data_IF_244465675274
#
_entry.id   IF_244465675274
#
_cell.length_a   1.000
_cell.length_b   1.000
_cell.length_c   1.000
_cell.angle_alpha   90.00
_cell.angle_beta   90.00
_cell.angle_gamma   90.00
#
_symmetry.space_group_name_H-M   'P 1'
#
loop_
_entity.id
_entity.type
_entity.pdbx_description
1 polymer ?
#
# COMPACT_ATOMS: atom_id res chain seq x y z
N UNK A 1 2.89 11.69 7.34
CA UNK A 1 4.00 10.26 7.51
C UNK A 1 3.70 9.28 6.93
N UNK A 2 3.16 9.53 5.99
CA UNK A 2 2.86 8.26 4.62
C UNK A 2 4.07 7.93 4.11
N UNK A 3 5.26 8.43 4.43
CA UNK A 3 6.30 8.06 3.92
C UNK A 3 6.96 6.62 4.19
N UNK A 4 6.29 6.08 4.69
CA UNK A 4 6.80 4.67 5.47
C UNK A 4 5.75 3.67 3.84
N UNK A 5 4.93 4.11 4.12
CA UNK A 5 4.21 3.33 2.89
C UNK A 5 4.60 3.39 1.57
N UNK A 6 4.68 4.47 1.32
CA UNK A 6 5.26 4.79 0.19
C UNK A 6 6.97 4.09 0.08
N UNK A 7 8.02 4.35 0.79
CA UNK A 7 8.76 3.21 0.72
C UNK A 7 8.95 2.24 0.85
N UNK A 8 7.82 1.32 1.05
CA UNK A 8 7.68 0.25 1.55
C UNK A 8 7.07 -0.20 0.12
N UNK A 9 7.41 -1.62 -0.81
CA UNK A 9 7.45 -2.27 -1.59
C UNK A 9 5.90 -2.66 -1.41
N UNK A 10 5.41 -3.39 -2.38
CA UNK A 10 4.15 -4.03 -2.37
C UNK A 10 4.02 -5.03 -1.18
N UNK A 11 5.25 -5.82 -1.17
CA UNK A 11 5.43 -7.02 -0.61
C UNK A 11 5.15 -6.14 0.81
N UNK A 12 5.69 -5.50 1.08
CA UNK A 12 6.19 -4.89 2.70
C UNK A 12 4.81 -4.50 3.03
N UNK A 13 4.25 -3.79 1.76
CA UNK A 13 2.60 -3.18 2.12
C UNK A 13 1.88 -4.32 2.89
N UNK A 14 2.21 -5.25 1.90
CA UNK A 14 1.10 -6.52 2.09
C UNK A 14 0.92 -6.84 3.65
N UNK A 15 2.27 -6.57 4.17
CA UNK A 15 2.92 -7.17 5.27
C UNK A 15 1.74 -6.52 6.72
N UNK A 16 2.47 -5.15 6.10
CA UNK A 16 2.04 -4.03 7.33
C UNK A 16 0.56 -4.21 6.96
N UNK A 17 0.04 -4.34 6.01
CA UNK A 17 -1.79 -4.46 6.20
C UNK A 17 -1.96 -5.69 6.61
N UNK A 18 -1.60 -6.84 6.41
CA UNK A 18 -1.90 -8.05 6.63
C UNK A 18 -1.90 -7.93 8.92
N UNK A 19 -1.32 -6.94 8.89
CA UNK A 19 -1.01 -6.51 10.80
C UNK A 19 -2.48 -5.83 10.86
N UNK A 20 -2.84 -5.04 10.23
CA UNK A 20 -4.46 -4.74 10.65
C UNK A 20 -4.51 -3.03 10.23
N UNK A 21 -3.31 -2.57 9.68
CA UNK A 21 -2.86 -1.25 9.41
C UNK A 21 -3.79 -0.90 7.99
N UNK A 22 -4.55 -0.32 7.86
CA UNK A 22 -6.11 -0.20 6.49
C UNK A 22 -5.45 0.78 6.05
N UNK A 23 -4.31 1.37 6.68
CA UNK A 23 -4.04 2.78 5.84
C UNK A 23 -3.06 2.34 4.54
N UNK A 24 -2.16 1.13 5.07
CA UNK A 24 -1.11 0.47 4.00
C UNK A 24 -1.93 -0.58 2.68
N UNK A 25 -3.30 -0.80 3.59
CA UNK A 25 -4.22 -1.29 2.63
C UNK A 25 -4.68 -0.44 1.86
N UNK A 26 -4.99 1.04 1.96
CA UNK A 26 -5.50 2.18 1.41
C UNK A 26 -4.22 2.07 0.20
N UNK A 27 -3.20 2.43 0.65
CA UNK A 27 -2.26 2.57 -0.07
C UNK A 27 -1.67 1.52 -0.99
N UNK A 28 -2.15 0.29 -1.39
CA UNK A 28 -2.01 -0.71 -2.01
C UNK A 28 -3.23 -0.51 -3.15
N UNK A 29 -4.29 -0.29 -2.66
CA UNK A 29 -5.52 0.10 -3.62
C UNK A 29 -5.24 1.02 -4.95
N UNK A 30 -4.52 1.91 -4.03
CA UNK A 30 -3.94 3.18 -4.59
C UNK A 30 -3.28 2.77 -5.85
N UNK A 31 -1.80 1.83 -5.47
CA UNK A 31 -1.19 1.44 -6.66
C UNK A 31 -1.85 0.72 -7.73
N UNK A 32 -2.92 -0.21 -7.13
CA UNK A 32 -3.24 -1.28 -8.03
C UNK A 32 -4.33 -0.42 -9.07
N UNK A 33 -4.82 1.43 -8.37
CA UNK A 33 -5.97 1.10 -9.55
C UNK A 33 -4.83 2.24 -10.42
N UNK A 34 -3.73 2.55 -9.80
CA UNK A 34 -2.97 3.41 -11.14
C UNK A 34 -2.63 2.57 -12.02
N UNK A 35 -2.22 1.43 -11.68
CA UNK A 35 -1.88 0.15 -13.21
C UNK A 35 -2.65 -0.05 -13.74
N UNK A 36 -3.97 -0.15 -13.42
CA UNK A 36 -5.27 -0.80 -13.90
C UNK A 36 -5.89 0.92 -14.45
N UNK A 37 -5.62 1.77 -14.72
CA UNK A 37 -6.24 3.00 -15.10
C UNK A 37 -5.12 3.72 -15.92
N UNK A 38 -5.00 3.04 -17.02
CA UNK A 38 -3.83 4.00 -18.33
C UNK A 38 -4.75 4.30 -19.48
#
# INVERSE_FOLDING_TARGET
>A
MTDRYRNAGDEGLVRIAQGGENRAFDELVRRYQGKVYR
#
